data_IF_740802878211
#
_entry.id   IF_740802878211
#
_cell.length_a   1.000
_cell.length_b   1.000
_cell.length_c   1.000
_cell.angle_alpha   90.00
_cell.angle_beta   90.00
_cell.angle_gamma   90.00
#
_symmetry.space_group_name_H-M   'P 1'
#
loop_
_entity.id
_entity.type
_entity.pdbx_description
1 polymer ?
#
# COMPACT_ATOMS: atom_id res chain seq x y z
N UNK A 1 27.52 39.44 -31.56
CA UNK A 1 26.43 38.92 -30.24
C UNK A 1 26.69 37.91 -29.40
N UNK A 2 27.44 38.18 -28.65
CA UNK A 2 28.15 37.57 -27.68
C UNK A 2 27.17 37.57 -26.28
N UNK A 3 26.44 36.55 -25.93
CA UNK A 3 25.95 36.31 -25.19
C UNK A 3 27.13 36.05 -23.52
N UNK A 4 26.31 37.02 -22.40
CA UNK A 4 26.98 36.90 -21.78
C UNK A 4 26.77 35.95 -20.87
N UNK A 5 27.97 35.29 -19.86
CA UNK A 5 28.35 34.42 -18.71
C UNK A 5 26.93 34.44 -17.82
N UNK A 6 26.65 33.29 -17.45
CA UNK A 6 25.60 33.51 -16.04
C UNK A 6 26.74 33.34 -14.66
N UNK A 7 26.37 34.99 -13.66
CA UNK A 7 27.03 34.82 -12.90
C UNK A 7 26.85 33.97 -11.72
N UNK A 8 27.97 33.58 -10.61
CA UNK A 8 27.74 32.57 -9.80
C UNK A 8 26.43 31.94 -9.11
N UNK A 9 26.31 30.67 -8.88
CA UNK A 9 25.30 30.31 -7.79
C UNK A 9 25.79 30.58 -6.66
N UNK A 10 25.58 31.62 -6.49
CA UNK A 10 25.52 31.64 -4.49
C UNK A 10 25.33 30.64 -3.58
N UNK A 11 25.62 29.47 -3.52
CA UNK A 11 25.77 28.41 -2.03
C UNK A 11 25.14 29.05 -1.15
N UNK A 12 23.63 29.05 -1.18
CA UNK A 12 23.40 29.56 0.53
C UNK A 12 23.72 28.58 1.51
N UNK A 13 24.58 29.39 2.27
CA UNK A 13 25.20 29.06 3.37
C UNK A 13 24.20 29.90 4.72
N UNK A 14 22.60 28.97 4.36
CA UNK A 14 21.56 29.35 6.21
C UNK A 14 21.49 28.27 6.20
N UNK A 15 21.75 27.27 6.71
CA UNK A 15 20.84 26.29 7.99
C UNK A 15 21.62 25.97 8.71
N UNK A 16 22.75 26.82 9.58
CA UNK A 16 23.07 26.55 10.99
C UNK A 16 22.92 26.75 11.86
N UNK A 17 21.63 26.75 12.53
CA UNK A 17 20.84 26.89 13.60
C UNK A 17 19.56 26.48 13.54
N UNK A 18 18.18 25.46 14.10
CA UNK A 18 17.58 25.06 14.72
C UNK A 18 16.66 24.26 14.54
N UNK A 19 16.46 23.43 14.78
CA UNK A 19 15.17 22.51 15.03
C UNK A 19 14.99 21.23 13.73
N UNK A 20 15.66 19.97 13.76
CA UNK A 20 14.58 18.92 14.06
C UNK A 20 14.78 17.73 14.55
N UNK A 21 14.14 18.33 15.74
CA UNK A 21 13.58 17.33 16.70
C UNK A 21 12.59 16.60 16.63
N UNK A 22 12.89 14.48 16.00
CA UNK A 22 11.66 14.16 16.25
C UNK A 22 11.77 13.13 14.84
N UNK A 23 12.46 13.28 13.85
CA UNK A 23 12.36 12.22 12.90
C UNK A 23 13.92 10.76 13.58
N UNK A 24 12.77 9.65 13.71
CA UNK A 24 13.79 8.58 14.04
C UNK A 24 14.86 8.05 12.99
N UNK A 25 15.98 8.87 12.83
CA UNK A 25 17.17 8.40 11.54
C UNK A 25 17.36 7.14 12.50
N UNK A 26 18.00 6.43 11.28
CA UNK A 26 18.30 4.98 11.61
C UNK A 26 19.47 5.37 12.26
N UNK A 27 20.20 4.37 12.83
CA UNK A 27 21.33 4.51 13.58
C UNK A 27 21.89 4.25 12.52
N UNK A 28 22.80 5.04 12.42
CA UNK A 28 24.22 4.83 11.55
C UNK A 28 23.98 6.18 10.16
N UNK A 29 22.58 6.84 10.17
CA UNK A 29 22.09 7.56 8.91
C UNK A 29 22.86 9.04 8.66
N UNK A 30 23.93 9.26 9.58
CA UNK A 30 24.36 10.66 10.01
C UNK A 30 25.20 10.80 10.30
N UNK A 31 25.91 8.96 9.92
CA UNK A 31 27.95 9.00 11.00
C UNK A 31 28.69 10.22 9.45
N UNK A 32 28.85 11.26 10.32
CA UNK A 32 30.68 11.74 9.37
C UNK A 32 31.51 10.77 9.42
N UNK A 33 31.92 10.61 8.40
CA UNK A 33 33.03 10.03 7.65
C UNK A 33 33.93 10.87 7.63
N UNK A 34 34.92 10.98 8.37
CA UNK A 34 36.20 11.20 8.30
C UNK A 34 37.11 10.75 7.61
N UNK A 35 37.27 11.08 6.24
CA UNK A 35 38.33 10.67 5.41
C UNK A 35 39.59 11.13 5.62
N UNK A 36 40.30 10.38 6.83
CA UNK A 36 42.01 10.44 7.03
C UNK A 36 42.66 10.49 5.69
N UNK A 37 42.44 11.24 4.18
CA UNK A 37 43.45 11.11 3.35
C UNK A 37 43.04 12.43 2.91
N UNK A 38 44.64 13.27 2.61
CA UNK A 38 44.80 14.38 1.96
C UNK A 38 44.25 14.51 0.56
N UNK A 39 43.95 15.57 0.10
CA UNK A 39 43.43 15.50 -1.16
C UNK A 39 44.53 15.23 -2.58
N UNK A 40 45.57 15.26 -2.23
CA UNK A 40 47.14 15.30 -3.18
C UNK A 40 46.90 13.28 -3.04
N UNK A 41 46.65 12.75 -1.97
CA UNK A 41 46.99 11.27 -1.77
C UNK A 41 45.23 11.05 -2.60
N UNK A 42 45.00 11.38 -2.51
CA UNK A 42 43.39 11.07 -2.73
C UNK A 42 43.41 11.05 -4.18
N UNK A 43 44.09 12.32 -4.77
CA UNK A 43 44.25 12.43 -6.26
C UNK A 43 45.47 11.39 -6.71
N UNK A 44 46.24 11.19 -6.34
CA UNK A 44 46.95 9.95 -6.77
C UNK A 44 46.58 8.62 -6.53
N UNK A 45 45.54 8.10 -5.48
CA UNK A 45 45.23 7.07 -5.39
C UNK A 45 44.23 6.39 -6.74
N UNK A 46 43.37 7.80 -7.21
CA UNK A 46 42.46 8.03 -7.50
C UNK A 46 43.44 7.25 -9.33
N UNK A 47 43.81 8.59 -9.80
CA UNK A 47 44.71 8.17 -10.72
C UNK A 47 45.40 6.77 -11.26
N UNK A 48 45.69 5.76 -10.08
CA UNK A 48 46.32 5.00 -10.00
C UNK A 48 45.18 3.88 -9.86
N UNK A 49 44.33 3.84 -9.28
CA UNK A 49 43.02 3.15 -10.05
C UNK A 49 42.75 3.13 -11.19
N UNK A 50 42.16 4.67 -11.83
CA UNK A 50 42.12 4.49 -12.97
C UNK A 50 43.25 4.12 -14.13
N UNK A 51 44.57 3.77 -13.82
CA UNK A 51 45.12 3.20 -14.59
C UNK A 51 45.14 1.75 -14.27
N UNK A 52 44.67 1.21 -12.90
CA UNK A 52 44.29 -0.03 -12.90
C UNK A 52 43.24 -0.80 -13.66
N UNK A 53 42.06 -0.01 -13.75
CA UNK A 53 40.80 -0.27 -14.24
C UNK A 53 40.82 0.05 -15.62
N UNK A 54 41.76 0.89 -16.46
CA UNK A 54 41.65 1.42 -17.95
C UNK A 54 42.02 0.00 -18.09
N UNK A 55 42.99 -0.87 -17.79
CA UNK A 55 43.59 -1.90 -17.94
C UNK A 55 42.90 -3.35 -18.33
N UNK A 56 41.63 -2.93 -16.92
CA UNK A 56 40.82 -3.83 -16.63
C UNK A 56 39.68 -3.81 -18.00
N UNK A 57 39.43 -2.99 -18.24
CA UNK A 57 38.79 -3.05 -19.88
C UNK A 57 38.69 -3.57 -20.66
N UNK A 58 38.71 -4.89 -20.81
CA UNK A 58 38.35 -5.75 -22.36
C UNK A 58 37.89 -4.79 -23.23
N UNK A 59 38.90 -4.14 -24.08
CA UNK A 59 38.78 -3.72 -25.73
C UNK A 59 37.57 -4.78 -26.52
N UNK A 60 37.43 -5.54 -26.27
CA UNK A 60 36.22 -6.35 -26.46
C UNK A 60 34.73 -5.53 -26.18
N UNK A 61 34.06 -4.91 -26.90
CA UNK A 61 32.90 -4.64 -27.30
C UNK A 61 32.20 -6.31 -26.56
N UNK A 62 31.60 -6.18 -25.37
CA UNK A 62 30.46 -6.93 -25.51
C UNK A 62 29.44 -6.58 -25.85
N UNK A 63 29.02 -6.44 -27.16
CA UNK A 63 27.63 -6.67 -27.91
C UNK A 63 26.63 -7.27 -26.96
N UNK A 64 25.76 -5.70 -26.68
CA UNK A 64 24.38 -5.91 -25.77
C UNK A 64 23.94 -7.39 -26.91
N UNK A 65 23.33 -8.37 -26.06
CA UNK A 65 22.05 -8.97 -26.92
C UNK A 65 21.23 -7.95 -26.73
N UNK A 66 21.36 -8.79 -28.35
CA UNK A 66 20.15 -7.69 -29.24
C UNK A 66 18.96 -8.36 -28.70
N UNK A 67 17.96 -7.15 -28.59
CA UNK A 67 16.40 -7.32 -27.68
C UNK A 67 16.05 -8.04 -28.38
N UNK A 68 15.55 -8.91 -28.21
CA UNK A 68 14.84 -10.66 -28.45
C UNK A 68 13.26 -9.28 -28.82
N UNK A 69 12.82 -9.67 -30.34
CA UNK A 69 11.75 -8.82 -30.54
C UNK A 69 10.53 -8.84 -29.48
N UNK A 70 10.03 -7.91 -29.13
CA UNK A 70 8.80 -8.19 -27.99
C UNK A 70 7.51 -9.24 -28.88
N UNK A 71 7.39 -9.83 -27.62
CA UNK A 71 6.67 -11.00 -28.61
C UNK A 71 4.98 -10.21 -28.67
N UNK A 72 4.52 -10.46 -30.31
CA UNK A 72 3.70 -9.99 -31.17
C UNK A 72 2.34 -10.20 -29.92
N UNK A 73 1.80 -9.00 -29.96
CA UNK A 73 0.43 -8.33 -28.78
C UNK A 73 -0.64 -9.63 -29.14
N UNK A 74 -1.38 -10.14 -30.13
CA UNK A 74 -1.37 -11.55 -30.18
C UNK A 74 -1.33 -12.68 -29.09
N UNK A 75 0.06 -12.78 -29.02
CA UNK A 75 0.87 -13.69 -28.02
C UNK A 75 0.77 -13.29 -26.79
N UNK A 76 0.82 -11.84 -26.55
CA UNK A 76 0.52 -11.54 -25.07
C UNK A 76 -0.31 -12.20 -24.24
N UNK A 77 -0.62 -13.43 -23.63
CA UNK A 77 -0.91 -14.68 -23.10
C UNK A 77 -2.11 -13.66 -22.06
N UNK A 78 -3.27 -14.25 -21.49
CA UNK A 78 -4.27 -13.74 -20.80
C UNK A 78 -3.76 -12.89 -19.29
N UNK A 79 -2.58 -13.18 -19.15
CA UNK A 79 -1.94 -12.17 -17.88
C UNK A 79 -1.68 -10.92 -18.13
N UNK A 80 -2.19 -10.67 -19.51
CA UNK A 80 -2.31 -8.91 -19.29
C UNK A 80 -3.55 -8.70 -19.58
N UNK A 81 -4.78 -9.57 -19.33
CA UNK A 81 -6.07 -9.16 -18.75
C UNK A 81 -5.78 -8.77 -17.47
N UNK A 82 -6.84 -8.23 -17.22
CA UNK A 82 -6.84 -7.33 -15.22
C UNK A 82 -7.43 -8.89 -15.10
N UNK A 83 -7.69 -9.42 -14.04
CA UNK A 83 -8.19 -10.15 -12.65
C UNK A 83 -9.99 -10.58 -12.95
N UNK A 84 -10.18 -9.29 -12.97
CA UNK A 84 -11.73 -8.35 -12.92
C UNK A 84 -12.42 -9.36 -14.52
N UNK A 85 -11.26 -9.09 -15.03
CA UNK A 85 -11.66 -9.36 -16.98
C UNK A 85 -11.69 -10.91 -17.42
N UNK A 86 -10.32 -11.49 -16.70
CA UNK A 86 -10.61 -12.77 -16.18
C UNK A 86 -11.55 -13.99 -15.98
N UNK A 87 -11.78 -13.37 -14.50
CA UNK A 87 -12.97 -13.28 -13.60
C UNK A 87 -14.19 -13.16 -14.17
N UNK A 88 -14.67 -12.63 -15.12
CA UNK A 88 -15.63 -11.99 -16.36
C UNK A 88 -16.20 -13.15 -17.41
N UNK A 89 -14.85 -13.26 -17.99
CA UNK A 89 -14.54 -14.53 -18.88
C UNK A 89 -14.98 -15.88 -18.64
N UNK A 90 -14.15 -16.00 -17.54
CA UNK A 90 -14.03 -17.47 -16.92
C UNK A 90 -15.65 -17.97 -16.36
N UNK A 91 -16.59 -16.90 -15.76
CA UNK A 91 -18.13 -17.39 -16.03
C UNK A 91 -18.56 -17.11 -16.91
N UNK A 92 -18.67 -16.53 -18.16
CA UNK A 92 -19.26 -16.93 -19.36
C UNK A 92 -18.88 -18.14 -19.90
N UNK A 93 -17.84 -18.71 -19.33
CA UNK A 93 -17.71 -19.60 -20.50
C UNK A 93 -18.46 -21.02 -19.74
N UNK A 94 -19.43 -20.88 -19.17
CA UNK A 94 -20.37 -21.74 -18.21
C UNK A 94 -19.24 -22.69 -17.69
N UNK A 95 -18.41 -22.29 -17.07
CA UNK A 95 -17.51 -23.68 -16.54
C UNK A 95 -18.34 -24.34 -15.28
N UNK A 96 -18.29 -25.82 -15.43
CA UNK A 96 -19.20 -26.93 -15.25
C UNK A 96 -19.26 -26.69 -13.46
N UNK A 97 -17.40 -26.57 -12.80
CA UNK A 97 -17.23 -26.52 -11.45
C UNK A 97 -17.73 -25.12 -11.29
N UNK A 98 -17.86 -23.79 -11.65
CA UNK A 98 -18.21 -22.75 -11.64
C UNK A 98 -20.23 -23.33 -11.17
N UNK A 99 -20.95 -24.08 -11.45
CA UNK A 99 -22.46 -24.56 -11.54
C UNK A 99 -22.79 -25.29 -10.51
N UNK A 100 -21.70 -25.64 -9.89
CA UNK A 100 -21.72 -26.55 -8.85
C UNK A 100 -20.86 -25.55 -7.43
N UNK A 101 -20.53 -24.75 -7.85
CA UNK A 101 -19.79 -23.64 -6.62
C UNK A 101 -18.79 -23.51 -6.24
N UNK A 102 -17.92 -24.80 -6.30
CA UNK A 102 -16.63 -25.47 -6.14
C UNK A 102 -14.93 -24.98 -7.34
N UNK A 103 -15.32 -23.46 -7.84
CA UNK A 103 -14.46 -23.42 -9.09
C UNK A 103 -13.11 -23.11 -8.57
N UNK A 104 -12.09 -23.37 -8.04
CA UNK A 104 -10.72 -23.22 -7.47
C UNK A 104 -10.23 -21.47 -8.54
N UNK A 105 -10.43 -21.44 -9.65
CA UNK A 105 -9.78 -20.95 -10.41
C UNK A 105 -10.85 -19.41 -10.28
N UNK A 106 -12.18 -19.33 -9.78
CA UNK A 106 -13.22 -18.50 -9.44
C UNK A 106 -12.59 -17.82 -8.15
N UNK A 107 -12.50 -18.68 -6.91
CA UNK A 107 -11.92 -18.75 -5.34
C UNK A 107 -10.38 -17.76 -5.47
N UNK A 108 -9.56 -18.19 -6.65
CA UNK A 108 -8.01 -17.52 -6.90
C UNK A 108 -8.25 -16.26 -7.19
N UNK A 109 -9.06 -15.95 -8.82
CA UNK A 109 -9.34 -14.65 -9.18
C UNK A 109 -9.95 -13.60 -8.24
N UNK A 110 -10.88 -14.22 -7.17
CA UNK A 110 -11.69 -13.53 -6.35
C UNK A 110 -10.42 -12.95 -5.09
N UNK A 111 -9.50 -13.96 -4.60
CA UNK A 111 -8.79 -13.92 -3.79
C UNK A 111 -7.78 -12.69 -4.13
N UNK A 112 -7.25 -12.66 -5.46
CA UNK A 112 -6.41 -11.55 -5.93
C UNK A 112 -6.94 -10.47 -5.98
N UNK A 113 -8.18 -10.39 -6.92
CA UNK A 113 -9.00 -8.80 -6.85
C UNK A 113 -8.97 -8.35 -5.33
N UNK A 114 -9.16 -9.29 -4.57
CA UNK A 114 -9.11 -8.59 -3.28
C UNK A 114 -7.60 -8.13 -2.68
N UNK A 115 -6.93 -8.62 -2.63
CA UNK A 115 -5.39 -8.25 -2.33
C UNK A 115 -4.78 -7.12 -3.22
N UNK A 116 -5.28 -6.88 -4.47
CA UNK A 116 -5.09 -6.07 -5.37
C UNK A 116 -6.15 -4.40 -4.83
N UNK A 117 -7.20 -4.86 -4.73
CA UNK A 117 -7.69 -3.68 -4.18
C UNK A 117 -7.47 -3.29 -2.79
N UNK A 118 -6.94 -4.44 -1.74
CA UNK A 118 -6.54 -4.15 -0.89
C UNK A 118 -4.81 -3.14 -0.67
N UNK A 119 -4.04 -3.60 -1.69
CA UNK A 119 -3.03 -2.54 -1.83
C UNK A 119 -2.97 -1.37 -2.02
N UNK A 120 -3.70 -0.60 -2.87
CA UNK A 120 -4.57 0.31 -2.93
C UNK A 120 -5.08 1.23 -2.04
N UNK A 121 -5.50 0.59 -1.11
CA UNK A 121 -6.06 1.41 0.01
C UNK A 121 -5.40 2.39 0.95
N UNK A 122 -3.51 2.14 1.39
CA UNK A 122 -3.14 2.94 1.87
C UNK A 122 -2.55 4.47 0.95
N UNK A 123 -2.68 3.90 -0.10
CA UNK A 123 -2.41 5.52 -1.76
C UNK A 123 -4.08 6.14 -1.34
N UNK A 124 -4.99 5.28 -1.58
CA UNK A 124 -6.35 6.32 -1.42
C UNK A 124 -6.64 7.41 -0.26
N UNK A 125 -6.43 6.13 1.19
CA UNK A 125 -6.16 6.92 2.43
C UNK A 125 -5.38 8.15 2.63
N UNK A 126 -4.24 8.11 2.07
CA UNK A 126 -3.16 9.53 1.60
C UNK A 126 -3.91 10.46 1.17
N UNK A 127 -4.44 9.87 -0.56
CA UNK A 127 -5.58 11.12 -1.09
C UNK A 127 -6.34 11.55 -0.21
N UNK A 128 -7.13 11.06 0.23
CA UNK A 128 -8.24 11.34 1.16
C UNK A 128 -7.60 12.62 2.51
N UNK A 129 -7.12 12.07 3.18
CA UNK A 129 -6.26 12.63 4.03
C UNK A 129 -5.94 14.58 3.31
N UNK A 130 -5.06 14.18 2.12
CA UNK A 130 -4.94 15.21 1.52
C UNK A 130 -5.63 16.62 0.99
N UNK A 131 -6.79 15.48 0.54
CA UNK A 131 -8.18 16.19 0.41
C UNK A 131 -8.88 16.71 1.04
N UNK A 132 -9.34 16.39 2.34
CA UNK A 132 -9.75 16.77 3.78
C UNK A 132 -8.68 18.11 4.25
N UNK A 133 -7.82 18.20 4.22
CA UNK A 133 -6.56 19.41 4.33
C UNK A 133 -6.61 20.42 3.84
N UNK A 134 -6.66 19.79 2.60
CA UNK A 134 -7.23 21.50 1.37
C UNK A 134 -8.37 21.83 1.71
N UNK A 135 -9.59 20.72 1.39
CA UNK A 135 -10.83 21.71 2.16
C UNK A 135 -11.04 22.28 3.19
N UNK A 136 -10.09 21.79 4.40
CA UNK A 136 -10.30 22.89 5.06
C UNK A 136 -9.92 24.48 4.99
N UNK A 137 -8.20 24.10 4.78
CA UNK A 137 -7.32 25.43 3.76
C UNK A 137 -8.25 26.09 3.25
N UNK A 138 -9.46 25.82 2.55
CA UNK A 138 -10.21 26.37 1.65
C UNK A 138 -11.32 27.01 2.18
N UNK A 139 -11.96 26.29 2.58
CA UNK A 139 -13.32 26.41 3.20
C UNK A 139 -13.65 27.23 4.19
N UNK A 140 -14.36 28.36 4.21
CA UNK A 140 -14.83 29.39 5.82
C UNK A 140 -15.49 28.97 6.97
N UNK A 141 -16.47 27.70 6.43
CA UNK A 141 -17.03 26.86 7.87
C UNK A 141 -16.10 26.29 8.67
N UNK A 142 -15.34 24.99 7.88
CA UNK A 142 -14.39 24.65 8.24
C UNK A 142 -12.98 25.20 9.10
N UNK A 143 -12.83 26.70 7.98
CA UNK A 143 -11.99 27.58 9.27
C UNK A 143 -12.44 27.72 10.31
N UNK A 144 -13.28 27.87 10.54
CA UNK A 144 -14.08 28.82 12.13
C UNK A 144 -14.38 27.46 13.02
N UNK A 145 -14.14 26.10 12.40
CA UNK A 145 -14.60 25.16 13.47
C UNK A 145 -15.62 24.68 12.97
N UNK A 146 -16.84 24.81 12.08
CA UNK A 146 -17.57 24.37 11.80
C UNK A 146 -17.78 23.35 10.90
N UNK A 147 -18.42 21.99 10.84
CA UNK A 147 -18.80 21.33 9.76
C UNK A 147 -19.26 21.34 8.95
N UNK A 148 -18.95 21.40 7.41
CA UNK A 148 -19.70 21.40 6.23
C UNK A 148 -19.68 20.42 5.85
N UNK A 149 -20.86 19.90 4.84
CA UNK A 149 -21.09 18.52 4.30
C UNK A 149 -20.38 18.25 3.66
N UNK A 150 -19.25 18.97 2.92
CA UNK A 150 -18.35 18.24 2.01
C UNK A 150 -16.97 17.65 3.08
N UNK A 151 -17.33 18.19 4.04
CA UNK A 151 -15.86 17.88 4.71
C UNK A 151 -16.58 16.87 5.83
N UNK A 152 -17.79 16.50 5.99
CA UNK A 152 -18.13 15.45 6.78
C UNK A 152 -18.12 14.33 5.35
N UNK A 153 -18.69 14.70 4.73
CA UNK A 153 -18.25 12.85 3.58
C UNK A 153 -17.48 12.55 3.65
N UNK A 154 -16.12 13.61 3.49
CA UNK A 154 -14.50 13.36 3.38
C UNK A 154 -14.28 12.75 4.26
N UNK A 155 -14.28 13.10 5.64
CA UNK A 155 -14.37 12.59 7.34
C UNK A 155 -15.04 11.02 7.31
N UNK A 156 -16.15 11.03 6.46
CA UNK A 156 -16.85 9.54 6.66
C UNK A 156 -16.68 8.49 5.92
N UNK A 157 -16.10 8.96 4.79
CA UNK A 157 -15.33 7.88 3.49
C UNK A 157 -14.39 7.73 4.20
N UNK A 158 -12.99 8.55 4.82
CA UNK A 158 -12.07 7.88 5.35
C UNK A 158 -12.18 7.07 6.80
N UNK A 159 -13.07 7.19 7.48
CA UNK A 159 -13.67 6.03 8.30
C UNK A 159 -13.84 4.87 8.18
N UNK A 160 -14.96 4.99 6.79
CA UNK A 160 -15.10 3.99 6.72
C UNK A 160 -14.04 2.69 5.68
N UNK A 161 -12.89 3.54 4.79
CA UNK A 161 -11.78 3.11 4.80
C UNK A 161 -10.90 1.84 5.96
N UNK A 162 -10.53 3.25 6.90
CA UNK A 162 -10.48 2.56 8.16
C UNK A 162 -10.92 1.37 8.85
N UNK A 163 -12.17 1.59 9.00
CA UNK A 163 -13.37 0.48 9.33
C UNK A 163 -12.86 -1.09 8.98
N UNK A 164 -13.12 -0.94 7.29
CA UNK A 164 -12.84 -2.13 6.50
C UNK A 164 -11.78 -2.69 6.91
N UNK A 165 -10.54 -1.98 6.91
CA UNK A 165 -9.24 -2.04 7.06
C UNK A 165 -8.98 -3.18 8.40
N UNK A 166 -9.31 -2.54 9.32
CA UNK A 166 -9.25 -3.12 10.38
C UNK A 166 -10.18 -4.15 10.52
N UNK A 167 -11.36 -4.22 10.02
CA UNK A 167 -12.24 -5.60 9.76
C UNK A 167 -11.40 -6.76 8.71
N UNK A 168 -10.35 -6.56 7.78
CA UNK A 168 -9.65 -6.86 6.88
C UNK A 168 -8.50 -7.59 8.57
N UNK A 169 -8.03 -6.77 8.83
CA UNK A 169 -6.61 -6.91 9.62
C UNK A 169 -6.63 -7.83 10.52
N UNK A 170 -8.00 -7.05 11.34
CA UNK A 170 -8.34 -8.45 12.56
C UNK A 170 -9.23 -9.13 12.15
N UNK A 171 -9.70 -10.14 11.77
CA UNK A 171 -11.14 -10.79 11.59
C UNK A 171 -11.72 -11.20 12.99
N UNK A 172 -11.18 -11.67 13.29
CA UNK A 172 -11.24 -12.15 14.42
C UNK A 172 -11.46 -10.79 16.07
N UNK A 173 -11.26 -9.85 16.02
CA UNK A 173 -12.04 -8.95 16.49
C UNK A 173 -13.12 -8.32 16.12
N UNK A 174 -13.65 -8.19 14.81
CA UNK A 174 -14.68 -8.02 13.90
C UNK A 174 -15.99 -9.42 14.01
N UNK A 175 -15.33 -10.47 14.22
CA UNK A 175 -16.20 -11.69 14.01
C UNK A 175 -16.80 -11.68 15.46
N UNK A 176 -17.72 -10.62 16.00
CA UNK A 176 -19.04 -10.29 16.57
C UNK A 176 -19.91 -11.84 16.42
N UNK A 177 -20.13 -12.19 17.35
CA UNK A 177 -20.90 -13.58 17.72
C UNK A 177 -22.06 -13.74 17.21
N UNK A 178 -21.77 -13.75 15.81
CA UNK A 178 -23.32 -14.68 14.95
C UNK A 178 -23.31 -15.51 15.25
N UNK A 179 -23.72 -16.24 16.72
CA UNK A 179 -24.27 -17.45 16.94
C UNK A 179 -25.30 -17.01 16.00
N UNK A 180 -25.25 -17.51 15.13
CA UNK A 180 -26.18 -17.78 13.84
C UNK A 180 -26.97 -19.27 14.91
N UNK A 181 -28.11 -19.24 15.60
CA UNK A 181 -28.82 -19.80 16.30
C UNK A 181 -29.29 -21.31 15.19
N UNK A 182 -28.46 -22.27 15.57
CA UNK A 182 -28.30 -23.55 14.84
C UNK A 182 -30.06 -23.77 15.28
N UNK A 183 -30.82 -23.39 14.39
CA UNK A 183 -32.06 -24.04 13.91
C UNK A 183 -32.21 -25.91 13.37
N UNK A 184 -31.87 -26.69 14.33
CA UNK A 184 -32.03 -28.13 14.43
C UNK A 184 -33.76 -28.52 13.94
N UNK A 185 -34.04 -28.27 12.21
CA UNK A 185 -35.30 -28.91 11.88
C UNK A 185 -35.40 -30.42 12.02
N UNK A 186 -35.93 -30.57 12.74
CA UNK A 186 -36.50 -31.97 13.43
C UNK A 186 -37.28 -32.25 12.64
N UNK A 187 -37.15 -33.78 11.83
CA UNK A 187 -38.28 -34.26 11.04
C UNK A 187 -39.42 -33.97 11.43
N UNK A 188 -40.19 -33.63 11.81
CA UNK A 188 -41.46 -33.48 12.00
C UNK A 188 -42.12 -32.11 12.38
N UNK A 189 -41.22 -31.63 11.43
CA UNK A 189 -41.94 -30.24 11.10
C UNK A 189 -41.84 -28.81 11.95
N UNK A 190 -41.65 -29.18 13.57
CA UNK A 190 -42.09 -27.98 14.56
C UNK A 190 -40.85 -27.98 14.83
N UNK A 191 -40.54 -26.16 14.42
CA UNK A 191 -38.94 -25.60 14.87
C UNK A 191 -39.70 -24.88 16.10
N UNK A 192 -38.77 -25.99 17.00
CA UNK A 192 -38.56 -25.67 18.30
C UNK A 192 -37.15 -24.48 18.51
N UNK A 193 -37.60 -23.44 19.11
CA UNK A 193 -36.83 -22.20 19.36
C UNK A 193 -36.30 -22.63 21.14
N UNK A 194 -34.62 -22.89 20.67
CA UNK A 194 -34.06 -23.75 21.79
C UNK A 194 -33.75 -22.27 22.70
N UNK A 195 -34.02 -21.47 23.27
CA UNK A 195 -33.50 -20.19 24.01
C UNK A 195 -32.29 -20.76 24.68
N UNK A 196 -31.20 -20.02 24.84
CA UNK A 196 -29.80 -19.97 25.00
C UNK A 196 -30.25 -19.94 26.72
N UNK A 197 -29.98 -21.23 27.28
CA UNK A 197 -29.71 -21.21 28.99
C UNK A 197 -28.49 -20.06 29.25
N UNK A 198 -29.34 -19.08 29.76
CA UNK A 198 -29.05 -18.07 30.44
C UNK A 198 -28.35 -18.49 31.75
N UNK A 199 -26.95 -18.75 31.59
CA UNK A 199 -26.86 -18.52 33.63
C UNK A 199 -26.63 -17.86 34.34
N UNK A 200 -27.59 -17.56 34.86
CA UNK A 200 -27.79 -16.66 36.23
C UNK A 200 -26.67 -17.12 37.40
N UNK A 201 -25.69 -15.97 37.35
CA UNK A 201 -24.58 -15.70 37.70
C UNK A 201 -24.98 -15.42 39.89
N UNK A 202 -24.26 -15.72 40.10
CA UNK A 202 -24.81 -15.98 41.96
C UNK A 202 -24.79 -14.61 42.62
N UNK A 203 -26.11 -14.54 43.07
CA UNK A 203 -26.10 -13.41 44.05
C UNK A 203 -25.56 -13.34 45.02
N UNK A 204 -24.23 -12.29 44.98
CA UNK A 204 -23.71 -11.65 46.28
C UNK A 204 -24.43 -11.85 47.14
N UNK A 205 -24.45 -12.22 48.29
CA UNK A 205 -24.67 -11.95 49.77
C UNK A 205 -24.17 -10.72 50.16
N UNK A 206 -24.85 -10.06 50.61
CA UNK A 206 -24.68 -8.65 51.78
C UNK A 206 -24.78 -9.39 52.93
N UNK A 207 -24.11 -8.75 53.41
CA UNK A 207 -23.65 -8.83 55.17
C UNK A 207 -22.30 -7.44 55.10
#
# INVERSE_FOLDING_TARGET
MEQPKPEGRRYHEASTKAQLSNGRRCPGSAQRIDIDISPEEWTERLLAAESTAASRRASNSVRKPRPQASPATVQMNSAARGPREQLAEHVQDECSQCRLGHCARVVELRRLIRRIAQAEVPALYGQLRTALRQHRADCSLCKAGATCEVGRQLGARMSGLAQDQMRAARPDLYRTTRQVPTVHLTRDGFAVRTAPLVSEGPEAERT
#
